data_IF_475667405296
#
_entry.id   IF_475667405296
#
_cell.length_a   1.000
_cell.length_b   1.000
_cell.length_c   1.000
_cell.angle_alpha   90.00
_cell.angle_beta   90.00
_cell.angle_gamma   90.00
#
_symmetry.space_group_name_H-M   'P 1'
#
loop_
_entity.id
_entity.type
_entity.pdbx_description
1 polymer ?
#
# COMPACT_ATOMS: atom_id res chain seq x y z
N UNK A 1 1.21 20.96 6.07
CA UNK A 1 1.60 19.79 5.32
C UNK A 1 1.98 18.91 6.58
N UNK A 2 2.74 19.52 7.67
CA UNK A 2 3.41 18.62 8.60
C UNK A 2 2.99 17.47 9.13
N UNK A 3 1.54 17.53 9.44
CA UNK A 3 0.67 16.92 10.40
C UNK A 3 -0.29 16.14 9.36
N UNK A 4 -0.63 16.35 8.12
CA UNK A 4 -1.28 15.41 7.47
C UNK A 4 -0.73 14.17 6.54
N UNK A 5 0.89 14.40 7.15
CA UNK A 5 1.62 13.38 6.81
C UNK A 5 1.45 11.71 7.76
N UNK A 6 1.51 12.47 9.14
CA UNK A 6 1.29 11.72 10.05
C UNK A 6 0.67 10.56 9.59
N UNK A 7 0.49 9.02 10.62
CA UNK A 7 0.00 8.17 10.39
C UNK A 7 -1.44 8.11 10.69
N UNK A 8 -1.89 8.82 11.83
CA UNK A 8 -3.31 9.06 11.78
C UNK A 8 -4.24 10.23 10.96
N UNK A 9 -3.25 11.02 10.57
CA UNK A 9 -4.01 12.19 9.31
C UNK A 9 -3.57 11.31 7.63
N UNK A 10 -2.71 10.55 7.50
CA UNK A 10 -3.26 9.86 6.25
C UNK A 10 -4.03 8.40 6.18
N UNK A 11 -4.30 7.73 7.17
CA UNK A 11 -4.84 6.84 7.22
C UNK A 11 -5.88 6.16 8.50
N UNK A 12 -7.20 5.25 8.19
CA UNK A 12 -7.59 5.26 9.90
C UNK A 12 -7.40 3.41 9.93
N UNK A 13 -6.77 3.07 10.59
CA UNK A 13 -6.57 1.24 10.55
C UNK A 13 -7.46 1.01 11.67
N UNK A 14 -8.36 0.23 11.40
CA UNK A 14 -9.89 -0.05 12.14
C UNK A 14 -9.45 -1.93 12.31
N UNK A 15 -8.44 -2.41 11.58
CA UNK A 15 -7.86 -3.87 12.03
C UNK A 15 -7.46 -4.02 12.98
N UNK A 16 -8.31 -4.78 13.89
CA UNK A 16 -8.09 -5.28 15.29
C UNK A 16 -6.64 -6.22 15.58
N UNK A 17 -5.81 -6.39 14.64
CA UNK A 17 -4.87 -7.38 14.30
C UNK A 17 -3.55 -6.42 14.10
N UNK A 18 -3.77 -5.09 13.43
CA UNK A 18 -2.77 -4.22 13.35
C UNK A 18 -2.74 -2.16 13.54
N UNK A 19 -4.20 -2.44 14.29
CA UNK A 19 -4.68 -1.29 14.91
C UNK A 19 -3.57 -0.57 15.66
N UNK A 20 -2.99 -1.49 16.63
CA UNK A 20 -1.78 -1.24 17.76
C UNK A 20 -0.55 -0.69 17.33
N UNK A 21 -0.59 -1.48 16.58
CA UNK A 21 1.47 -1.45 15.83
C UNK A 21 1.17 -0.57 14.55
N UNK A 22 0.45 -0.15 14.16
CA UNK A 22 -0.18 0.96 13.09
C UNK A 22 0.24 2.12 13.89
N UNK A 23 -0.42 2.07 14.87
CA UNK A 23 -0.50 3.99 15.45
C UNK A 23 0.42 3.81 15.95
N UNK A 24 1.36 3.40 16.52
CA UNK A 24 2.88 3.54 17.75
C UNK A 24 3.70 3.85 16.43
N UNK A 25 3.51 4.16 15.08
CA UNK A 25 4.85 5.28 14.40
C UNK A 25 4.09 6.56 14.23
N UNK A 26 4.66 7.61 14.20
CA UNK A 26 4.13 8.42 13.94
C UNK A 26 3.80 8.55 12.16
N UNK A 27 4.57 8.54 11.84
CA UNK A 27 4.68 8.32 10.00
C UNK A 27 4.74 6.82 9.45
N UNK A 28 3.35 6.59 8.56
CA UNK A 28 3.18 5.25 8.09
C UNK A 28 4.63 4.53 7.79
N UNK A 29 5.68 5.30 6.70
CA UNK A 29 7.08 3.82 6.23
C UNK A 29 7.55 3.79 7.21
N UNK A 30 7.35 4.31 8.85
CA UNK A 30 8.47 3.70 9.56
C UNK A 30 8.12 1.97 9.85
N UNK A 31 6.64 1.77 9.86
CA UNK A 31 6.20 0.35 9.85
C UNK A 31 7.00 -0.40 9.10
N UNK A 32 7.14 -0.13 7.67
CA UNK A 32 7.49 -0.94 6.72
C UNK A 32 9.06 -1.97 6.87
N UNK A 33 9.93 -1.58 7.66
CA UNK A 33 11.08 -2.77 8.70
C UNK A 33 10.15 -3.80 9.10
N UNK A 34 9.19 -3.73 9.81
CA UNK A 34 8.20 -4.57 10.75
C UNK A 34 7.59 -5.21 10.05
N UNK A 35 7.05 -5.00 8.91
CA UNK A 35 5.66 -5.77 8.23
C UNK A 35 6.02 -7.31 8.10
N UNK A 36 7.62 -7.80 7.87
CA UNK A 36 7.69 -8.86 7.60
C UNK A 36 7.48 -10.04 8.86
N UNK A 37 7.86 -9.06 10.10
CA UNK A 37 7.62 -10.15 11.52
C UNK A 37 6.27 -9.91 11.93
N UNK A 38 5.30 -8.96 11.53
CA UNK A 38 3.68 -8.96 12.33
C UNK A 38 3.29 -9.79 11.39
N UNK A 39 3.64 -10.13 9.56
CA UNK A 39 3.31 -10.97 8.89
C UNK A 39 3.64 -12.59 9.54
N UNK A 40 4.63 -12.51 9.95
CA UNK A 40 5.30 -13.75 10.50
C UNK A 40 4.41 -14.31 11.72
N UNK A 41 4.21 -13.23 12.45
CA UNK A 41 3.36 -13.27 13.83
C UNK A 41 2.29 -13.47 13.65
N UNK A 42 1.46 -13.23 12.59
CA UNK A 42 0.02 -12.70 12.31
C UNK A 42 -0.01 -14.19 11.71
N UNK A 43 0.54 -14.88 10.70
CA UNK A 43 0.38 -16.56 10.07
C UNK A 43 0.96 -17.41 11.08
N UNK A 44 2.01 -17.31 12.15
CA UNK A 44 2.00 -18.14 13.40
C UNK A 44 0.47 -17.98 14.04
N UNK A 45 -0.06 -16.79 14.67
CA UNK A 45 -1.19 -16.99 15.49
C UNK A 45 -2.05 -16.42 14.77
N UNK A 46 -2.96 -17.16 13.60
CA UNK A 46 -4.38 -16.38 13.21
C UNK A 46 -5.10 -15.65 13.47
N UNK A 47 -5.57 -14.26 13.04
CA UNK A 47 -6.19 -13.36 14.16
C UNK A 47 -7.73 -13.95 14.00
N UNK A 48 -8.82 -14.09 15.06
CA UNK A 48 -9.80 -14.55 15.05
C UNK A 48 -10.64 -14.35 13.97
N UNK A 49 -11.19 -15.26 13.32
CA UNK A 49 -11.61 -16.01 12.15
C UNK A 49 -10.99 -16.01 11.01
N UNK A 50 -9.71 -16.11 11.27
CA UNK A 50 -9.11 -16.53 9.99
C UNK A 50 -9.04 -18.03 9.76
N UNK A 51 -8.40 -18.61 8.80
CA UNK A 51 -8.20 -19.82 8.93
C UNK A 51 -6.70 -19.85 8.13
N UNK A 52 -5.97 -21.32 8.62
CA UNK A 52 -4.93 -21.33 7.59
C UNK A 52 -4.89 -22.33 6.20
N UNK A 53 -4.82 -21.20 4.92
CA UNK A 53 -4.27 -22.15 3.82
C UNK A 53 -3.43 -22.90 3.03
N UNK A 54 -2.21 -22.80 3.47
CA UNK A 54 -0.96 -23.11 4.18
C UNK A 54 -0.38 -22.69 4.40
N UNK A 55 1.28 -23.28 4.87
CA UNK A 55 2.37 -22.92 5.58
C UNK A 55 2.14 -21.27 5.62
N UNK A 56 2.24 -20.65 6.43
CA UNK A 56 2.61 -18.83 6.41
C UNK A 56 1.66 -18.64 5.64
N UNK A 57 0.44 -18.83 5.12
CA UNK A 57 -0.45 -18.29 4.55
C UNK A 57 -1.96 -18.46 5.25
N UNK A 58 -2.65 -17.46 5.86
CA UNK A 58 -3.79 -17.00 6.25
C UNK A 58 -4.85 -16.31 5.36
N UNK A 59 -6.10 -16.77 5.86
CA UNK A 59 -7.18 -16.27 4.94
C UNK A 59 -8.36 -15.40 5.99
N UNK A 60 -9.32 -15.07 5.79
CA UNK A 60 -10.07 -14.50 5.96
C UNK A 60 -11.71 -15.76 5.54
N UNK A 61 -12.73 -15.03 5.74
CA UNK A 61 -14.03 -15.54 5.34
C UNK A 61 -14.25 -15.05 3.76
N UNK A 62 -14.64 -15.76 2.82
CA UNK A 62 -15.11 -15.66 1.56
C UNK A 62 -13.56 -14.76 0.55
N UNK A 63 -12.83 -15.43 1.24
CA UNK A 63 -11.51 -14.94 -0.10
C UNK A 63 -11.65 -15.79 -1.14
N UNK A 64 -11.07 -15.65 -2.60
CA UNK A 64 -11.08 -16.20 -3.62
C UNK A 64 -10.26 -15.71 -4.45
N UNK A 65 -8.90 -17.01 -4.49
CA UNK A 65 -8.10 -16.33 -5.13
C UNK A 65 -7.76 -17.63 -6.45
N UNK A 66 -7.72 -17.02 -7.40
CA UNK A 66 -7.60 -17.77 -8.74
C UNK A 66 -6.05 -18.89 -8.84
N UNK A 67 -6.49 -20.10 -9.21
CA UNK A 67 -5.26 -20.67 -9.72
C UNK A 67 -4.20 -20.98 -9.99
N UNK A 68 -4.01 -19.91 -10.68
CA UNK A 68 -3.03 -19.23 -11.83
C UNK A 68 -2.19 -18.32 -10.75
N UNK A 69 -2.65 -17.63 -9.53
CA UNK A 69 -2.04 -17.03 -8.64
C UNK A 69 -0.68 -17.24 -8.26
N UNK A 70 0.52 -17.40 -8.08
CA UNK A 70 1.51 -17.23 -6.58
C UNK A 70 1.54 -16.86 -5.53
N UNK A 71 1.36 -17.54 -4.44
CA UNK A 71 1.51 -16.61 -3.28
C UNK A 71 2.60 -17.21 -2.38
N UNK A 72 3.76 -16.29 -2.09
CA UNK A 72 4.88 -17.01 -1.71
C UNK A 72 5.00 -16.05 -0.12
N UNK A 73 4.70 -16.95 1.33
CA UNK A 73 4.42 -16.54 2.52
C UNK A 73 6.02 -15.72 2.71
N UNK A 74 5.18 -14.78 4.47
CA UNK A 74 4.45 -14.81 4.34
C UNK A 74 3.17 -13.81 4.18
N UNK A 75 1.60 -14.44 3.88
CA UNK A 75 0.22 -13.60 3.66
C UNK A 75 -0.75 -13.80 4.73
N UNK A 76 -1.22 -12.76 4.81
CA UNK A 76 -2.48 -12.62 5.24
C UNK A 76 -3.31 -11.99 4.76
N UNK A 77 -4.80 -12.55 4.47
CA UNK A 77 -5.53 -11.94 3.77
C UNK A 77 -6.78 -11.61 4.36
N UNK A 78 -7.54 -10.55 4.55
CA UNK A 78 -8.96 -10.29 5.31
C UNK A 78 -10.06 -10.90 4.36
N UNK A 79 -11.09 -10.64 5.19
CA UNK A 79 -12.75 -11.30 4.53
C UNK A 79 -13.19 -10.71 3.53
N UNK A 80 -12.99 -11.19 2.10
CA UNK A 80 -14.08 -10.71 1.18
C UNK A 80 -13.10 -10.67 0.05
N UNK A 81 -11.27 -10.70 0.17
CA UNK A 81 -10.49 -10.43 -0.55
C UNK A 81 -10.37 -11.06 -1.93
N UNK A 82 -10.37 -10.62 -2.75
CA UNK A 82 -10.13 -11.11 -4.33
C UNK A 82 -8.62 -11.38 -5.01
N UNK A 83 -8.16 -12.48 -5.15
CA UNK A 83 -6.70 -12.30 -5.96
C UNK A 83 -7.06 -12.77 -6.96
N UNK A 84 -6.70 -12.12 -8.18
CA UNK A 84 -6.74 -12.49 -10.00
C UNK A 84 -5.94 -13.09 -10.61
N UNK A 85 -6.09 -13.81 -11.89
CA UNK A 85 -5.09 -14.33 -12.36
C UNK A 85 -4.18 -14.18 -12.73
N UNK A 86 -2.90 -14.63 -12.45
CA UNK A 86 -1.19 -14.15 -12.62
C UNK A 86 -1.25 -12.99 -11.44
N UNK A 87 -1.70 -12.63 -10.31
CA UNK A 87 -1.07 -12.12 -9.32
C UNK A 87 -0.18 -12.74 -8.82
N UNK A 88 0.74 -11.92 -8.18
CA UNK A 88 2.29 -12.79 -8.10
C UNK A 88 2.60 -11.78 -6.51
N UNK A 89 2.56 -12.69 -5.38
CA UNK A 89 2.35 -12.09 -3.96
C UNK A 89 3.57 -12.53 -3.36
N UNK A 90 4.52 -11.74 -3.11
CA UNK A 90 6.04 -12.03 -3.34
C UNK A 90 6.44 -11.93 -1.64
N UNK A 91 5.35 -12.00 -0.83
CA UNK A 91 5.82 -12.48 0.67
C UNK A 91 5.45 -11.34 1.65
N UNK A 92 5.37 -11.17 3.28
CA UNK A 92 5.44 -9.82 3.82
C UNK A 92 4.10 -9.22 3.52
N UNK A 93 3.24 -10.13 3.04
CA UNK A 93 1.50 -9.11 2.54
C UNK A 93 0.54 -9.06 3.72
N UNK A 94 0.50 -8.27 4.12
CA UNK A 94 -0.90 -7.95 4.90
C UNK A 94 -1.95 -7.55 4.06
N UNK A 95 -3.34 -7.91 3.34
CA UNK A 95 -4.26 -7.41 2.88
C UNK A 95 -5.64 -7.28 4.17
N UNK A 96 -5.94 -6.05 4.37
CA UNK A 96 -7.05 -6.23 4.76
C UNK A 96 -8.38 -6.62 4.53
N UNK A 97 -9.99 -6.13 4.46
CA UNK A 97 -10.74 -7.23 4.16
C UNK A 97 -11.14 -6.43 2.79
N UNK A 98 -12.29 -6.88 1.88
CA UNK A 98 -12.08 -6.36 0.15
C UNK A 98 -11.35 -6.04 -0.41
N UNK A 99 -10.34 -6.73 -0.23
CA UNK A 99 -8.98 -5.85 -1.11
C UNK A 99 -9.01 -6.92 -2.27
N UNK A 100 -8.59 -5.83 -3.29
CA UNK A 100 -8.61 -6.23 -5.25
C UNK A 100 -6.90 -6.31 -5.09
N UNK A 101 -6.41 -7.59 -5.24
CA UNK A 101 -5.25 -7.87 -6.16
C UNK A 101 -6.15 -8.08 -7.34
N UNK A 102 -4.94 -7.79 -8.19
CA UNK A 102 -5.70 -7.05 -9.71
C UNK A 102 -5.01 -8.91 -10.43
N UNK A 103 -5.34 -8.72 -12.34
CA UNK A 103 -4.57 -9.53 -13.15
C UNK A 103 -3.30 -9.16 -12.76
N UNK A 104 -2.24 -9.93 -12.96
CA UNK A 104 -0.98 -9.80 -13.50
C UNK A 104 0.12 -8.67 -12.16
N UNK A 105 -0.86 -8.04 -11.14
CA UNK A 105 -0.61 -7.44 -10.02
C UNK A 105 0.58 -8.15 -8.91
N UNK A 106 1.83 -7.39 -8.93
CA UNK A 106 3.07 -7.72 -8.03
C UNK A 106 2.84 -7.05 -6.61
N UNK A 107 2.93 -7.93 -5.65
CA UNK A 107 2.94 -7.20 -4.41
C UNK A 107 3.89 -7.63 -3.75
N UNK A 108 4.90 -6.81 -3.13
CA UNK A 108 6.16 -7.38 -2.07
C UNK A 108 6.05 -6.60 -1.05
N UNK A 109 6.27 -6.87 0.11
CA UNK A 109 6.37 -6.10 1.59
C UNK A 109 5.43 -4.69 1.89
N UNK A 110 4.15 -5.04 1.53
CA UNK A 110 3.00 -4.27 1.84
C UNK A 110 1.65 -4.57 2.56
N UNK A 111 1.12 -3.35 3.07
CA UNK A 111 0.31 -3.49 3.83
C UNK A 111 -0.96 -2.88 3.11
N UNK A 112 -1.75 -3.31 2.72
CA UNK A 112 -3.30 -2.68 2.29
C UNK A 112 -4.40 -2.55 2.84
N UNK A 113 -4.78 -1.66 3.64
CA UNK A 113 -6.23 -1.26 4.39
C UNK A 113 -7.31 -1.49 3.74
N UNK A 114 -8.81 -1.59 4.26
CA UNK A 114 -9.67 -2.21 3.84
C UNK A 114 -10.16 -1.61 2.64
N UNK A 115 -10.63 -2.71 1.51
CA UNK A 115 -11.00 -2.01 0.51
C UNK A 115 -10.25 -1.50 -0.58
N UNK A 116 -8.74 -1.75 -0.30
CA UNK A 116 -7.91 -1.22 -1.16
C UNK A 116 -8.02 -1.92 -2.82
N UNK A 117 -7.55 -1.06 -4.04
CA UNK A 117 -8.37 -1.78 -5.36
C UNK A 117 -6.84 -1.93 -6.15
N UNK A 118 -6.38 -2.82 -6.66
CA UNK A 118 -5.05 -2.74 -7.44
C UNK A 118 -5.21 -3.80 -8.34
N UNK A 119 -6.12 -3.61 -9.35
CA UNK A 119 -6.99 -4.39 -10.36
C UNK A 119 -5.83 -4.81 -11.66
N UNK A 120 -5.03 -4.49 -12.00
CA UNK A 120 -4.34 -4.86 -13.40
C UNK A 120 -3.00 -4.24 -13.45
N UNK A 121 -2.13 -4.73 -13.96
CA UNK A 121 -0.69 -5.24 -13.84
C UNK A 121 -0.03 -4.38 -12.70
N UNK A 122 -0.76 -3.77 -11.81
CA UNK A 122 0.13 -3.05 -10.47
C UNK A 122 1.62 -3.78 -10.56
N UNK A 123 2.51 -2.47 -9.82
CA UNK A 123 3.70 -3.33 -8.88
C UNK A 123 3.83 -2.68 -7.82
N UNK A 124 3.26 -2.97 -6.59
CA UNK A 124 3.44 -2.47 -4.96
C UNK A 124 4.44 -2.98 -4.27
N UNK A 125 5.68 -2.66 -4.35
CA UNK A 125 7.07 -2.30 -3.64
C UNK A 125 7.12 -1.88 -2.33
N UNK A 126 7.55 -2.55 -0.98
CA UNK A 126 7.45 -1.43 0.39
C UNK A 126 7.05 -0.43 0.31
N UNK A 127 5.73 -0.51 0.45
CA UNK A 127 4.29 0.45 0.22
C UNK A 127 3.29 0.00 1.03
N UNK A 128 2.58 1.12 1.53
CA UNK A 128 1.46 1.28 2.57
C UNK A 128 0.24 1.99 2.25
N UNK A 129 -0.93 0.97 1.40
CA UNK A 129 -1.98 1.52 1.08
C UNK A 129 -3.19 2.08 1.56
N UNK A 130 -3.47 3.08 1.81
CA UNK A 130 -5.14 3.82 2.69
C UNK A 130 -6.40 2.77 2.57
N UNK A 131 -7.51 2.99 3.64
CA UNK A 131 -8.48 2.03 2.93
C UNK A 131 -9.23 2.99 1.90
N UNK A 132 -9.44 1.91 1.29
CA UNK A 132 -10.22 2.48 -0.37
C UNK A 132 -9.69 2.71 -1.33
N UNK A 133 -8.03 3.12 -1.24
CA UNK A 133 -6.96 3.90 -2.36
C UNK A 133 -7.46 2.52 -3.86
N UNK A 134 -7.08 3.55 -4.29
CA UNK A 134 -7.24 2.39 -6.30
C UNK A 134 -5.89 2.93 -6.68
N UNK A 135 -5.26 2.18 -7.58
CA UNK A 135 -4.10 2.20 -8.62
C UNK A 135 -4.93 1.66 -9.85
N UNK A 136 -5.13 2.82 -10.31
CA UNK A 136 -5.63 2.13 -11.95
C UNK A 136 -4.43 1.23 -12.70
N UNK A 137 -4.95 1.18 -14.11
CA UNK A 137 -3.99 -0.09 -14.64
C UNK A 137 -2.85 0.38 -14.89
N UNK A 138 -1.39 -0.48 -14.46
CA UNK A 138 -0.31 -0.32 -14.99
C UNK A 138 0.49 0.93 -13.89
N UNK A 139 -0.34 1.39 -12.66
CA UNK A 139 0.31 2.26 -12.12
C UNK A 139 0.98 1.62 -10.98
N UNK A 140 2.31 2.01 -10.79
CA UNK A 140 3.45 1.22 -10.45
C UNK A 140 3.98 2.30 -9.23
N UNK A 141 4.29 1.78 -7.89
CA UNK A 141 5.18 2.00 -6.74
C UNK A 141 7.09 1.67 -7.05
N UNK A 142 7.49 2.54 -7.53
CA UNK A 142 9.25 2.30 -7.44
C UNK A 142 9.74 2.45 -6.58
N UNK A 143 10.30 1.38 -5.45
CA UNK A 143 11.11 1.38 -4.72
C UNK A 143 12.70 2.03 -4.11
N UNK A 144 12.83 1.62 -4.97
CA UNK A 144 14.42 2.30 -5.28
C UNK A 144 15.09 2.88 -6.02
N UNK A 145 15.96 4.08 -5.36
CA UNK A 145 16.00 5.26 -6.28
C UNK A 145 17.12 4.81 -6.93
N UNK A 146 17.49 5.03 -7.89
CA UNK A 146 18.76 4.62 -8.92
C UNK A 146 20.02 5.15 -8.40
N UNK A 147 20.41 6.48 -7.40
CA UNK A 147 21.79 6.64 -7.09
C UNK A 147 21.94 5.37 -5.82
N UNK A 148 20.98 4.43 -5.75
CA UNK A 148 21.45 3.94 -4.66
C UNK A 148 20.89 4.07 -3.26
N UNK A 149 20.92 5.51 -3.25
CA UNK A 149 20.82 5.98 -1.48
C UNK A 149 19.67 5.89 -1.14
N UNK A 150 19.56 5.56 0.63
CA UNK A 150 18.61 6.00 0.99
C UNK A 150 17.33 6.66 0.71
N UNK A 151 15.97 6.45 0.96
CA UNK A 151 14.89 7.32 0.20
C UNK A 151 15.19 8.54 0.87
N UNK A 152 14.72 9.86 0.76
CA UNK A 152 14.49 11.04 1.42
C UNK A 152 13.12 11.08 1.00
N UNK A 153 12.14 11.59 1.82
CA UNK A 153 10.82 11.98 1.40
C UNK A 153 10.77 13.10 1.34
N UNK A 154 10.40 14.43 0.04
CA UNK A 154 10.43 15.71 0.06
C UNK A 154 9.04 15.79 0.24
N UNK A 155 8.54 17.24 1.75
CA UNK A 155 7.57 17.55 1.61
C UNK A 155 7.64 18.86 2.22
N UNK A 156 7.21 19.67 2.96
CA UNK A 156 7.78 20.70 3.67
C UNK A 156 9.16 21.23 4.13
N UNK A 157 9.65 19.80 5.09
CA UNK A 157 11.14 19.65 4.98
C UNK A 157 11.22 18.16 3.96
N UNK A 158 12.32 17.91 4.56
CA UNK A 158 13.31 16.76 4.21
C UNK A 158 12.66 15.50 5.01
N UNK A 159 12.25 14.54 4.81
CA UNK A 159 12.65 13.65 6.30
C UNK A 159 13.15 12.55 5.59
N UNK A 160 14.32 12.20 6.28
CA UNK A 160 15.37 11.43 6.06
C UNK A 160 14.92 9.92 6.41
N UNK A 161 14.51 8.65 5.83
CA UNK A 161 14.16 7.31 6.33
C UNK A 161 14.93 6.67 6.66
N UNK A 162 15.98 7.07 6.39
CA UNK A 162 16.83 6.02 6.63
C UNK A 162 16.90 4.16 5.50
N UNK A 163 15.81 4.25 4.73
CA UNK A 163 15.38 3.24 4.02
C UNK A 163 16.18 3.03 2.63
N UNK A 164 16.68 1.93 2.38
CA UNK A 164 17.14 1.73 1.22
C UNK A 164 16.09 1.14 -0.23
N UNK A 165 15.09 0.95 0.38
CA UNK A 165 13.85 1.10 -0.57
C UNK A 165 12.54 1.25 0.36
N UNK A 166 11.73 2.28 -0.37
CA UNK A 166 10.56 2.55 -0.05
C UNK A 166 9.74 3.04 -1.68
N UNK A 167 8.82 2.80 -1.20
CA UNK A 167 7.69 2.52 -2.20
C UNK A 167 6.79 3.94 -2.34
N UNK A 168 5.59 3.55 -1.85
CA UNK A 168 4.62 4.48 -1.83
C UNK A 168 3.51 4.77 -0.40
N UNK A 169 3.33 5.72 -0.15
CA UNK A 169 2.33 5.49 0.86
C UNK A 169 0.95 6.47 0.81
N UNK A 170 0.04 5.57 0.15
CA UNK A 170 -1.39 6.27 -0.35
C UNK A 170 -2.22 6.55 1.20
N UNK A 171 -3.02 7.90 1.43
CA UNK A 171 -3.69 8.11 1.99
C UNK A 171 -5.18 7.36 1.92
N UNK A 172 -6.38 7.13 3.06
CA UNK A 172 -7.45 6.73 2.21
C UNK A 172 -8.24 7.66 1.16
N UNK A 173 -8.82 6.73 0.35
CA UNK A 173 -9.13 6.91 -0.75
C UNK A 173 -8.65 7.70 -1.89
N UNK A 174 -7.30 7.52 -2.09
CA UNK A 174 -6.54 8.17 -2.66
C UNK A 174 -6.99 7.21 -4.57
N UNK A 175 -6.56 8.02 -5.33
CA UNK A 175 -7.00 7.68 -6.59
C UNK A 175 -6.16 8.19 -7.51
N UNK A 176 -5.22 6.96 -7.79
CA UNK A 176 -3.98 6.89 -8.92
C UNK A 176 -4.45 6.37 -9.91
N UNK A 177 -4.22 7.10 -11.30
CA UNK A 177 -4.37 7.31 -12.35
C UNK A 177 -4.32 6.11 -13.29
N UNK A 178 -4.10 5.79 -14.77
CA UNK A 178 -3.49 4.28 -15.31
C UNK A 178 -2.13 5.11 -15.66
N UNK A 179 -1.26 3.95 -15.54
CA UNK A 179 0.00 4.19 -15.81
C UNK A 179 1.03 5.42 -15.21
N UNK A 180 0.45 5.89 -14.24
CA UNK A 180 1.05 6.28 -13.28
C UNK A 180 2.40 6.04 -12.20
N UNK A 181 3.66 6.63 -12.37
CA UNK A 181 4.57 6.44 -11.86
C UNK A 181 4.81 6.89 -10.13
N UNK A 182 4.38 6.27 -9.15
CA UNK A 182 4.96 7.07 -8.05
C UNK A 182 6.44 6.67 -7.64
N UNK A 183 7.40 7.85 -7.88
CA UNK A 183 8.69 7.91 -7.53
C UNK A 183 8.78 7.39 -6.09
N UNK A 184 10.23 6.48 -5.40
CA UNK A 184 10.51 6.37 -4.21
C UNK A 184 10.36 7.28 -3.35
N UNK A 185 9.40 7.17 -2.11
CA UNK A 185 9.48 8.10 -1.14
C UNK A 185 8.07 9.00 -1.53
N UNK A 186 7.11 8.68 -2.44
CA UNK A 186 5.62 9.41 -2.56
C UNK A 186 4.72 9.07 -1.77
N UNK A 187 4.33 10.38 -1.03
CA UNK A 187 3.11 10.34 0.08
C UNK A 187 1.83 11.14 -0.68
N UNK A 188 0.71 10.28 -1.16
CA UNK A 188 -0.30 10.52 -1.00
C UNK A 188 -1.06 11.16 -0.12
N UNK A 189 -1.79 12.10 -0.23
CA UNK A 189 -2.48 12.49 0.92
C UNK A 189 -4.22 12.05 0.64
N UNK A 190 -4.90 11.80 1.60
CA UNK A 190 -6.52 10.94 1.99
C UNK A 190 -7.27 12.16 0.70
N UNK A 191 -8.07 10.96 0.01
CA UNK A 191 -9.27 11.90 -1.04
C UNK A 191 -8.31 12.58 -1.97
N UNK A 192 -7.13 12.27 -2.73
CA UNK A 192 -6.20 12.76 -3.32
C UNK A 192 -6.35 11.74 -4.87
N UNK A 193 -7.21 12.96 -6.04
CA UNK A 193 -6.88 12.09 -7.42
C UNK A 193 -5.81 12.35 -8.31
N UNK A 194 -5.27 11.52 -8.86
CA UNK A 194 -3.75 12.02 -9.40
C UNK A 194 -4.15 11.55 -11.27
N UNK A 195 -4.20 12.03 -12.27
CA UNK A 195 -4.45 11.84 -13.38
C UNK A 195 -3.57 10.84 -14.29
N UNK A 196 -4.17 9.96 -14.92
CA UNK A 196 -3.11 9.21 -15.72
C UNK A 196 -2.25 9.31 -16.41
N UNK A 197 -0.88 8.72 -16.64
CA UNK A 197 0.59 8.66 -16.78
C UNK A 197 0.94 10.11 -15.80
N UNK A 198 0.47 10.96 -15.01
CA UNK A 198 1.34 11.55 -14.38
C UNK A 198 2.67 11.18 -12.88
N UNK A 199 3.75 11.31 -13.36
CA UNK A 199 4.85 11.46 -12.76
C UNK A 199 5.07 11.89 -11.34
N UNK A 200 5.00 11.31 -10.14
CA UNK A 200 5.15 12.00 -9.06
C UNK A 200 5.77 11.48 -8.27
N UNK A 201 6.48 12.75 -7.04
CA UNK A 201 7.33 12.47 -5.49
C UNK A 201 6.77 13.24 -4.79
N UNK A 202 7.42 13.12 -4.10
CA UNK A 202 7.38 13.63 -2.56
C UNK A 202 5.72 13.36 -2.01
N UNK A 203 5.55 14.54 -1.12
CA UNK A 203 4.25 15.10 -0.44
C UNK A 203 3.29 15.28 -1.26
N UNK A 204 2.34 14.49 -1.97
CA UNK A 204 0.93 15.74 -2.42
C UNK A 204 -0.21 15.68 -1.23
N UNK A 205 -0.35 16.97 -1.56
CA UNK A 205 -1.38 17.24 -0.29
C UNK A 205 -3.13 16.52 -0.14
N UNK A 206 -3.87 16.82 0.83
CA UNK A 206 -5.06 15.78 0.78
C UNK A 206 -5.91 16.87 -0.39
N UNK A 207 -7.53 15.97 -0.28
CA UNK A 207 -8.29 16.51 -0.87
C UNK A 207 -8.02 17.40 -2.01
N UNK A 208 -6.91 16.92 -3.15
CA UNK A 208 -6.77 17.87 -4.61
C UNK A 208 -7.05 16.57 -5.98
N UNK A 209 -6.76 17.14 -6.70
CA UNK A 209 -6.80 16.14 -8.34
C UNK A 209 -5.65 17.24 -8.71
N UNK A 210 -4.66 16.25 -8.93
CA UNK A 210 -3.20 16.44 -9.58
C UNK A 210 -3.49 16.01 -11.19
N UNK A 211 -3.54 16.88 -11.90
CA UNK A 211 -3.39 16.76 -13.34
C UNK A 211 -1.96 16.67 -14.24
N UNK A 212 -1.37 17.30 -13.59
CA UNK A 212 0.50 17.12 -13.53
C UNK A 212 0.85 17.57 -12.32
N UNK A 213 2.40 17.88 -12.89
CA UNK A 213 2.92 17.33 -11.28
C UNK A 213 2.91 19.84 -10.97
N UNK A 214 2.94 19.95 -12.41
CA UNK A 214 3.32 21.37 -12.21
C UNK A 214 1.34 22.27 -11.85
N UNK A 215 0.20 21.21 -12.05
CA UNK A 215 -1.15 21.46 -11.63
C UNK A 215 -2.01 20.77 -10.84
N UNK A 216 -1.86 21.58 -9.38
CA UNK A 216 -2.81 20.18 -8.20
C UNK A 216 -3.63 21.92 -8.50
N UNK A 217 -4.80 21.11 -8.17
CA UNK A 217 -6.13 21.79 -7.84
C UNK A 217 -7.23 20.95 -6.28
N UNK A 218 -7.64 22.09 -5.76
CA UNK A 218 -8.28 21.92 -4.83
C UNK A 218 -9.81 20.45 -5.49
N UNK A 219 -9.91 19.75 -4.93
CA UNK A 219 -10.93 18.95 -4.91
C UNK A 219 -12.68 19.59 -4.34
N UNK A 220 -13.77 19.84 -5.38
CA UNK A 220 -14.66 20.66 -5.05
C UNK A 220 -15.70 19.52 -4.39
#
# INVERSE_FOLDING_TARGET
MHDQIKTSELMKCELPYLSKIFYSYEYPWQLLPDISSVAAALTKTPPPGFTRLADGIVIGKNVSIHESAVLLPPIVLGDGCTVRPGAFLRGNIIAGRSCVIGNSTELKNCILLDGVQLPHYNYVGDSIIGNRAHMGAGAVCSNLKSDGKPVVIHGDTDYATGLRKLGAILGDNADIGCGCVLNPGTVVGRNTSIYPLTPIRGVIPPDCIVKSPDCIVIRE
#
